data_IF_334767370061
#
_entry.id   IF_334767370061
#
_cell.length_a   1.000
_cell.length_b   1.000
_cell.length_c   1.000
_cell.angle_alpha   90.00
_cell.angle_beta   90.00
_cell.angle_gamma   90.00
#
_symmetry.space_group_name_H-M   'P 1'
#
loop_
_entity.id
_entity.type
_entity.pdbx_description
1 polymer ?
#
# COMPACT_ATOMS: atom_id res chain seq x y z
N UNK A 1 33.98 -12.05 -8.91
CA UNK A 1 33.68 -11.22 -8.10
C UNK A 1 32.05 -11.90 -7.59
N UNK A 2 30.79 -12.43 -8.14
CA UNK A 2 29.88 -12.56 -7.63
C UNK A 2 30.07 -13.72 -6.88
N UNK A 3 30.73 -15.01 -7.23
CA UNK A 3 30.92 -15.89 -6.05
C UNK A 3 31.25 -15.16 -4.49
N UNK A 4 31.89 -14.52 -4.08
CA UNK A 4 32.29 -13.55 -3.23
C UNK A 4 31.49 -12.95 -2.65
N UNK A 5 30.35 -12.21 -3.01
CA UNK A 5 29.69 -11.37 -2.92
C UNK A 5 28.17 -12.58 -2.38
N UNK A 6 28.10 -13.61 -2.66
CA UNK A 6 26.60 -14.58 -2.54
C UNK A 6 27.41 -15.15 -1.40
N UNK A 7 29.01 -15.59 -1.24
CA UNK A 7 29.26 -16.11 0.43
C UNK A 7 29.23 -15.17 1.55
N UNK A 8 29.59 -13.82 1.31
CA UNK A 8 29.28 -12.62 2.17
C UNK A 8 27.91 -12.72 2.77
N UNK A 9 27.08 -12.70 1.75
CA UNK A 9 25.52 -12.72 1.66
C UNK A 9 25.17 -13.85 2.71
N UNK A 10 25.63 -15.31 2.44
CA UNK A 10 25.53 -16.24 3.13
C UNK A 10 26.02 -16.19 4.50
N UNK A 11 26.92 -15.50 4.70
CA UNK A 11 27.84 -15.46 6.24
C UNK A 11 26.44 -14.51 7.03
N UNK A 12 26.40 -13.26 6.38
CA UNK A 12 25.16 -12.39 6.92
C UNK A 12 24.23 -13.01 7.60
N UNK A 13 23.27 -13.74 6.79
CA UNK A 13 21.74 -14.16 7.08
C UNK A 13 21.77 -15.42 8.31
N UNK A 14 23.40 -16.07 8.33
CA UNK A 14 23.19 -16.80 9.36
C UNK A 14 23.61 -16.22 10.67
N UNK A 15 24.51 -15.42 10.54
CA UNK A 15 24.70 -14.22 11.98
C UNK A 15 23.54 -13.57 12.52
N UNK A 16 22.71 -13.34 11.18
CA UNK A 16 21.28 -13.15 12.23
C UNK A 16 20.14 -13.87 12.52
N UNK A 17 20.20 -15.30 12.50
CA UNK A 17 19.60 -16.19 12.95
C UNK A 17 20.46 -16.77 14.26
N UNK A 18 21.53 -16.37 14.42
CA UNK A 18 21.95 -16.70 16.26
C UNK A 18 21.53 -15.66 17.02
N UNK A 19 21.57 -14.20 16.05
CA UNK A 19 21.06 -13.14 17.36
C UNK A 19 19.44 -13.12 17.42
N UNK A 20 18.58 -13.99 16.40
CA UNK A 20 17.38 -14.32 16.72
C UNK A 20 16.90 -15.58 17.79
N UNK A 21 17.88 -15.87 17.63
CA UNK A 21 17.77 -17.47 18.55
C UNK A 21 18.28 -17.14 19.87
N UNK A 22 18.65 -16.22 20.30
CA UNK A 22 19.19 -16.06 21.75
C UNK A 22 17.95 -15.30 22.24
N UNK A 23 17.27 -14.58 21.85
CA UNK A 23 15.98 -14.37 23.00
C UNK A 23 14.99 -15.58 23.37
N UNK A 24 15.11 -15.97 24.72
CA UNK A 24 14.49 -15.95 26.16
C UNK A 24 13.53 -17.16 25.46
N UNK A 25 13.56 -18.64 25.62
CA UNK A 25 12.71 -19.75 25.94
C UNK A 25 11.74 -19.47 27.10
N UNK A 26 10.32 -18.92 27.39
CA UNK A 26 10.18 -19.58 28.52
C UNK A 26 8.79 -20.28 28.18
N UNK A 27 8.39 -21.83 28.73
CA UNK A 27 7.08 -21.66 28.58
C UNK A 27 6.14 -22.41 27.62
N UNK A 28 6.82 -23.90 27.58
CA UNK A 28 5.01 -24.37 26.83
C UNK A 28 4.25 -25.59 28.37
N UNK A 29 3.08 -25.59 27.91
CA UNK A 29 2.43 -26.59 28.99
C UNK A 29 0.93 -26.32 28.12
N UNK A 30 0.49 -27.82 27.72
CA UNK A 30 -0.12 -28.44 26.89
C UNK A 30 -1.82 -27.91 27.59
N UNK A 31 -2.43 -27.80 26.89
CA UNK A 31 -3.54 -28.66 26.97
C UNK A 31 -5.18 -28.87 25.92
N UNK A 32 -5.35 -30.15 25.66
CA UNK A 32 -6.15 -30.68 24.65
C UNK A 32 -7.66 -30.35 25.04
N UNK A 33 -8.32 -29.67 23.82
CA UNK A 33 -10.00 -30.10 24.47
C UNK A 33 -10.32 -29.46 22.20
N UNK A 34 -10.52 -30.82 21.58
CA UNK A 34 -11.39 -30.30 20.42
C UNK A 34 -12.98 -30.68 20.58
N UNK A 35 -13.92 -29.94 20.50
CA UNK A 35 -15.06 -29.89 20.10
C UNK A 35 -15.20 -29.54 18.57
N UNK A 36 -15.45 -30.18 17.64
CA UNK A 36 -15.66 -30.11 16.22
C UNK A 36 -17.53 -29.89 15.96
N UNK A 37 -17.53 -28.28 15.97
CA UNK A 37 -18.60 -27.80 15.12
C UNK A 37 -18.89 -27.67 13.34
N UNK A 38 -19.87 -28.76 12.70
CA UNK A 38 -19.68 -28.92 11.05
C UNK A 38 -19.42 -27.83 10.53
N UNK A 39 -18.32 -27.45 8.76
CA UNK A 39 -17.91 -26.49 8.51
C UNK A 39 -18.22 -25.63 7.93
N UNK A 40 -19.55 -24.92 8.29
CA UNK A 40 -19.82 -24.20 8.28
C UNK A 40 -20.66 -22.94 9.43
N UNK A 41 -20.06 -22.93 10.74
CA UNK A 41 -20.19 -22.20 11.87
C UNK A 41 -19.37 -22.04 12.48
N UNK A 42 -19.16 -20.80 13.05
CA UNK A 42 -17.94 -20.22 14.41
C UNK A 42 -18.72 -20.47 15.11
N UNK A 43 -18.16 -20.86 16.59
CA UNK A 43 -18.47 -20.33 17.88
C UNK A 43 -18.00 -19.40 18.70
N UNK A 44 -19.15 -18.49 19.15
CA UNK A 44 -19.11 -17.84 20.45
C UNK A 44 -19.40 -18.14 21.55
N UNK A 45 -18.65 -17.85 22.36
CA UNK A 45 -18.52 -17.88 23.92
C UNK A 45 -19.02 -16.61 24.59
N UNK A 46 -20.21 -16.70 25.30
CA UNK A 46 -20.36 -15.53 26.25
C UNK A 46 -20.56 -17.00 27.38
N UNK A 47 -20.50 -15.55 28.23
CA UNK A 47 -20.43 -16.68 30.13
C UNK A 47 -21.29 -17.18 30.34
N UNK A 48 -21.02 -18.28 30.73
CA UNK A 48 -21.97 -19.35 31.52
C UNK A 48 -22.52 -20.31 30.37
N UNK A 49 -21.67 -21.34 30.17
CA UNK A 49 -22.02 -22.66 29.90
C UNK A 49 -23.27 -23.24 28.81
N UNK A 50 -23.80 -22.23 27.94
CA UNK A 50 -24.95 -22.52 27.28
C UNK A 50 -24.19 -22.31 26.12
N UNK A 51 -23.62 -23.25 24.38
CA UNK A 51 -23.44 -22.66 23.36
C UNK A 51 -24.87 -23.00 21.97
N UNK A 52 -25.01 -21.56 21.91
CA UNK A 52 -25.93 -21.37 20.57
C UNK A 52 -25.11 -21.99 19.27
N UNK A 53 -25.80 -22.74 18.40
CA UNK A 53 -25.37 -22.47 17.11
C UNK A 53 -25.89 -21.20 16.48
N UNK A 54 -25.51 -20.75 15.76
CA UNK A 54 -26.13 -19.44 14.96
C UNK A 54 -26.07 -19.78 13.83
N UNK A 55 -27.18 -19.57 12.96
CA UNK A 55 -27.72 -20.14 11.43
C UNK A 55 -27.82 -19.42 11.06
N UNK A 56 -27.27 -18.14 10.74
CA UNK A 56 -27.27 -16.60 10.02
C UNK A 56 -26.32 -16.27 9.33
N UNK A 57 -25.24 -17.01 8.53
CA UNK A 57 -24.38 -16.63 7.54
C UNK A 57 -24.74 -15.46 6.45
N UNK A 58 -25.99 -15.76 5.74
CA UNK A 58 -26.23 -15.07 4.72
C UNK A 58 -27.29 -13.37 5.37
N UNK A 59 -27.77 -13.45 6.49
CA UNK A 59 -28.34 -11.95 6.58
C UNK A 59 -27.10 -11.17 7.26
N UNK A 60 -25.90 -11.60 8.13
CA UNK A 60 -24.58 -11.07 8.22
C UNK A 60 -23.86 -9.91 6.81
N UNK A 61 -24.10 -10.80 5.61
CA UNK A 61 -23.66 -10.66 4.31
C UNK A 61 -24.48 -9.57 3.74
N UNK A 62 -25.82 -9.80 3.57
CA UNK A 62 -26.88 -9.06 3.29
C UNK A 62 -27.06 -7.35 3.97
N UNK A 63 -26.25 -7.59 5.03
CA UNK A 63 -26.23 -6.28 6.23
C UNK A 63 -25.39 -5.97 5.75
N UNK A 64 -24.38 -6.24 5.40
CA UNK A 64 -23.06 -5.80 5.14
C UNK A 64 -22.95 -5.19 3.69
N UNK A 65 -23.73 -5.81 2.89
CA UNK A 65 -24.00 -5.16 1.56
C UNK A 65 -24.68 -3.95 1.26
N UNK A 66 -25.77 -3.66 2.00
CA UNK A 66 -26.99 -2.57 2.48
C UNK A 66 -25.95 -1.36 3.17
N UNK A 67 -25.23 -1.55 4.25
CA UNK A 67 -24.43 -0.74 4.15
C UNK A 67 -23.27 -0.01 3.85
N UNK A 68 -22.43 -1.23 2.92
CA UNK A 68 -21.84 -0.70 2.29
C UNK A 68 -22.56 0.49 1.07
N UNK A 69 -23.21 -0.43 0.72
CA UNK A 69 -24.03 0.24 -0.64
C UNK A 69 -24.64 1.75 -0.46
N UNK A 70 -25.00 2.13 0.81
CA UNK A 70 -25.33 2.99 1.34
C UNK A 70 -24.01 4.48 1.72
N UNK A 71 -23.40 3.50 2.37
CA UNK A 71 -21.80 4.59 2.15
C UNK A 71 -21.61 5.36 0.71
N UNK A 72 -21.51 4.15 0.21
CA UNK A 72 -21.12 4.32 -1.61
C UNK A 72 -22.31 5.60 -2.50
N UNK A 73 -22.96 5.55 -1.84
CA UNK A 73 -24.53 6.69 -2.37
C UNK A 73 -23.89 7.68 -1.79
N UNK A 74 -23.94 7.65 -0.26
CA UNK A 74 -23.95 8.82 0.14
C UNK A 74 -22.33 9.36 0.34
N UNK A 75 -21.26 8.59 -0.50
CA UNK A 75 -20.28 9.48 -1.00
C UNK A 75 -20.20 10.23 -2.29
N UNK A 76 -20.92 9.79 -3.19
CA UNK A 76 -21.38 10.34 -4.63
C UNK A 76 -21.97 11.40 -4.13
N UNK A 77 -23.23 11.34 -3.08
CA UNK A 77 -23.96 12.60 -2.55
C UNK A 77 -23.83 13.59 -2.48
N UNK A 78 -22.42 13.71 -1.27
CA UNK A 78 -21.77 14.43 -0.93
C UNK A 78 -20.71 14.89 -1.81
N UNK A 79 -20.06 14.24 -2.92
CA UNK A 79 -19.53 14.63 -3.83
C UNK A 79 -20.26 15.58 -4.84
N UNK A 80 -21.54 15.15 -4.83
CA UNK A 80 -22.15 16.35 -5.69
C UNK A 80 -22.72 17.41 -5.35
N UNK A 81 -22.79 17.54 -4.39
CA UNK A 81 -22.72 19.06 -3.39
C UNK A 81 -21.81 19.90 -3.86
N UNK A 82 -20.60 19.55 -3.49
CA UNK A 82 -19.56 20.33 -3.43
C UNK A 82 -18.68 20.96 -4.97
N UNK A 83 -19.19 20.28 -5.83
CA UNK A 83 -18.68 20.83 -7.12
C UNK A 83 -19.65 22.09 -7.56
N UNK A 84 -19.11 23.33 -7.54
CA UNK A 84 -19.44 24.69 -8.40
C UNK A 84 -19.03 24.60 -9.98
N UNK A 85 -19.63 25.06 -10.06
CA UNK A 85 -19.31 25.62 -11.88
C UNK A 85 -17.65 25.58 -12.16
N UNK A 86 -17.84 24.60 -13.10
CA UNK A 86 -15.76 24.46 -13.36
C UNK A 86 -15.12 24.33 -12.67
N UNK A 87 -14.42 23.38 -12.71
CA UNK A 87 -13.53 22.78 -11.49
C UNK A 87 -12.44 22.96 -12.61
N UNK A 88 -11.85 24.38 -12.72
CA UNK A 88 -9.81 24.45 -12.96
C UNK A 88 -9.54 24.96 -12.13
N UNK A 89 -8.54 24.49 -11.28
CA UNK A 89 -7.74 24.51 -10.47
C UNK A 89 -6.88 25.61 -11.01
N UNK A 90 -6.49 26.84 -10.17
CA UNK A 90 -5.15 27.45 -11.12
C UNK A 90 -3.62 26.71 -11.21
N UNK A 91 -3.40 26.65 -12.04
CA UNK A 91 -2.57 25.81 -12.91
C UNK A 91 -1.08 26.14 -12.00
N UNK A 92 -0.99 27.42 -11.25
CA UNK A 92 -0.06 27.26 -9.90
C UNK A 92 -0.15 26.24 -9.19
N UNK A 93 -1.06 26.17 -8.71
CA UNK A 93 -1.38 25.68 -7.31
C UNK A 93 -1.66 23.66 -8.12
N UNK A 94 -2.40 22.95 -8.97
CA UNK A 94 -1.86 21.77 -9.93
C UNK A 94 -2.00 21.59 -11.05
N UNK A 95 -0.87 20.57 -11.22
CA UNK A 95 -1.20 20.27 -13.05
C UNK A 95 -2.91 20.29 -13.48
N UNK A 96 -3.11 20.67 -14.41
CA UNK A 96 -4.40 20.20 -14.91
C UNK A 96 -4.12 18.65 -15.17
N UNK A 97 -5.31 18.24 -14.88
CA UNK A 97 -5.53 16.80 -15.34
C UNK A 97 -5.87 16.77 -17.06
N UNK A 98 -5.06 15.44 -17.69
CA UNK A 98 -5.59 15.71 -19.02
C UNK A 98 -6.96 15.99 -19.31
N UNK A 99 -8.21 16.39 -18.57
CA UNK A 99 -9.51 17.19 -18.52
C UNK A 99 -9.29 18.07 -18.97
N UNK A 100 -8.64 18.65 -17.68
CA UNK A 100 -8.45 19.90 -17.65
C UNK A 100 -7.85 20.44 -18.94
N UNK A 101 -6.45 20.54 -19.10
CA UNK A 101 -5.92 20.17 -19.86
C UNK A 101 -6.78 20.44 -21.21
N UNK A 102 -7.42 19.59 -21.78
CA UNK A 102 -8.40 19.27 -23.02
C UNK A 102 -8.63 20.31 -22.54
N UNK A 103 -9.72 20.61 -21.42
CA UNK A 103 -11.01 21.63 -21.25
C UNK A 103 -10.54 23.06 -21.24
N UNK A 104 -8.83 23.41 -20.66
CA UNK A 104 -8.21 24.81 -21.15
C UNK A 104 -8.56 25.40 -22.49
N UNK A 105 -7.61 23.82 -23.09
CA UNK A 105 -7.31 23.80 -24.41
C UNK A 105 -8.82 24.57 -25.15
N UNK A 106 -9.93 23.70 -25.10
CA UNK A 106 -10.78 23.56 -26.21
C UNK A 106 -12.23 24.38 -25.15
N UNK A 107 -12.11 24.58 -23.66
CA UNK A 107 -13.58 25.50 -23.08
C UNK A 107 -14.73 24.52 -23.38
N UNK A 108 -14.56 23.14 -23.86
CA UNK A 108 -16.00 22.50 -24.49
C UNK A 108 -16.43 22.06 -22.65
N UNK A 109 -18.15 22.02 -23.04
CA UNK A 109 -18.72 21.87 -22.02
C UNK A 109 -18.76 20.27 -22.01
N UNK A 110 -18.86 19.30 -23.32
CA UNK A 110 -18.75 18.21 -22.87
C UNK A 110 -17.63 17.63 -21.96
N UNK A 111 -16.20 17.98 -22.21
CA UNK A 111 -15.17 18.04 -21.31
C UNK A 111 -15.35 18.17 -19.87
N UNK A 112 -16.44 18.98 -19.63
CA UNK A 112 -17.02 19.48 -17.96
C UNK A 112 -17.88 17.89 -17.56
N UNK A 113 -18.71 18.31 -18.89
CA UNK A 113 -19.81 17.21 -18.61
C UNK A 113 -19.12 15.69 -18.29
N UNK A 114 -17.88 15.35 -19.23
CA UNK A 114 -17.03 14.11 -18.83
C UNK A 114 -16.33 13.95 -17.68
N UNK A 115 -15.92 15.26 -16.81
CA UNK A 115 -15.54 15.67 -15.80
C UNK A 115 -16.65 15.31 -14.88
N UNK A 116 -17.51 15.84 -14.66
CA UNK A 116 -18.96 15.39 -14.23
C UNK A 116 -18.82 13.78 -13.72
N UNK A 117 -19.09 13.50 -14.95
CA UNK A 117 -19.28 11.77 -15.17
C UNK A 117 -18.72 11.03 -14.56
N UNK A 118 -17.04 11.41 -14.64
CA UNK A 118 -16.13 11.17 -13.77
C UNK A 118 -16.16 10.68 -12.64
N UNK A 119 -16.98 11.87 -11.81
CA UNK A 119 -17.01 12.39 -10.50
C UNK A 119 -18.68 11.58 -10.05
N UNK A 120 -19.39 11.47 -10.95
CA UNK A 120 -20.34 11.18 -10.59
C UNK A 120 -20.79 9.14 -10.81
N UNK A 121 -19.28 8.62 -11.41
CA UNK A 121 -18.68 7.04 -11.59
C UNK A 121 -18.90 7.22 -10.27
N UNK A 122 -18.45 5.26 -10.89
CA UNK A 122 -17.81 4.19 -9.68
C UNK A 122 -16.78 4.54 -9.03
N UNK A 123 -16.27 5.65 -8.95
CA UNK A 123 -14.52 6.01 -8.51
C UNK A 123 -14.11 5.54 -6.61
N UNK A 124 -16.23 5.21 -5.96
CA UNK A 124 -15.67 4.61 -5.42
C UNK A 124 -15.73 2.87 -4.57
N UNK A 125 -15.64 2.46 -6.40
CA UNK A 125 -15.47 1.17 -6.59
C UNK A 125 -14.14 0.51 -5.57
N UNK A 126 -14.67 -0.40 -4.06
CA UNK A 126 -13.54 -1.24 -3.58
C UNK A 126 -12.23 -1.48 -4.12
N UNK A 127 -12.78 -2.16 -5.64
CA UNK A 127 -11.57 -2.80 -6.26
C UNK A 127 -10.76 -1.95 -7.18
N UNK A 128 -11.33 -0.70 -7.77
CA UNK A 128 -10.77 0.64 -8.71
C UNK A 128 -9.87 0.97 -7.98
N UNK A 129 -10.18 1.40 -6.67
CA UNK A 129 -9.62 2.21 -5.50
C UNK A 129 -8.72 1.61 -5.34
N UNK A 130 -8.53 0.17 -4.67
CA UNK A 130 -7.40 -0.48 -4.09
C UNK A 130 -6.40 -0.73 -5.15
N UNK A 131 -6.71 -1.01 -6.53
CA UNK A 131 -6.16 -0.66 -7.66
C UNK A 131 -5.08 0.35 -8.02
N UNK A 132 -5.97 1.73 -7.80
CA UNK A 132 -5.18 2.98 -7.97
C UNK A 132 -4.18 3.35 -6.70
N UNK A 133 -5.00 3.19 -5.76
CA UNK A 133 -3.87 2.91 -4.92
C UNK A 133 -1.94 2.25 -4.28
N UNK A 134 -2.43 0.99 -5.51
CA UNK A 134 -1.51 0.17 -5.94
C UNK A 134 -0.35 0.75 -6.77
N UNK A 135 -1.37 1.31 -7.77
CA UNK A 135 -0.52 2.03 -8.99
C UNK A 135 0.48 3.58 -8.40
N UNK A 136 -0.39 3.62 -7.72
CA UNK A 136 0.32 5.04 -7.26
C UNK A 136 1.71 4.63 -6.06
N UNK A 137 1.35 4.19 -5.44
CA UNK A 137 2.73 3.71 -4.41
C UNK A 137 3.75 3.03 -5.04
N UNK A 138 3.70 2.04 -6.34
CA UNK A 138 4.31 1.54 -6.80
C UNK A 138 5.00 2.19 -7.91
N UNK A 139 4.59 3.63 -8.54
CA UNK A 139 5.46 4.73 -8.80
C UNK A 139 5.98 5.29 -8.49
N UNK A 140 5.35 5.83 -7.18
CA UNK A 140 6.21 6.88 -6.31
C UNK A 140 7.66 5.94 -5.82
N UNK A 141 7.45 4.61 -5.46
CA UNK A 141 8.88 3.64 -5.25
C UNK A 141 9.39 3.75 -6.06
N UNK A 142 9.15 3.72 -7.42
CA UNK A 142 10.10 3.62 -8.40
C UNK A 142 11.07 4.80 -8.47
N UNK A 143 10.98 5.92 -8.23
CA UNK A 143 11.33 7.39 -8.22
C UNK A 143 12.64 7.44 -6.69
N UNK A 144 12.43 7.01 -5.77
CA UNK A 144 13.07 7.03 -4.84
C UNK A 144 14.67 6.40 -5.31
N UNK A 145 15.39 7.34 -5.34
CA UNK A 145 16.87 7.06 -5.53
C UNK A 145 17.45 6.31 -4.14
N UNK A 146 18.28 5.41 -3.92
CA UNK A 146 19.32 4.93 -3.44
C UNK A 146 20.01 5.64 -2.59
N UNK A 147 20.06 6.78 -3.59
CA UNK A 147 20.95 8.13 -2.39
C UNK A 147 20.09 8.27 -1.39
N UNK A 148 18.77 8.41 -1.89
CA UNK A 148 17.70 9.38 -0.87
C UNK A 148 17.43 8.47 0.28
N UNK A 149 17.61 7.06 0.21
CA UNK A 149 17.33 6.09 1.95
C UNK A 149 18.94 6.41 2.79
N UNK A 150 20.33 6.61 1.50
CA UNK A 150 21.86 6.94 2.30
C UNK A 150 21.84 8.27 2.96
N UNK A 151 21.06 8.96 2.46
CA UNK A 151 21.10 10.37 3.30
C UNK A 151 20.20 10.55 4.00
N UNK A 152 19.34 9.45 4.35
CA UNK A 152 18.36 9.87 5.06
C UNK A 152 18.78 9.23 7.17
N UNK A 153 18.85 10.51 7.58
CA UNK A 153 18.69 10.10 9.09
C UNK A 153 17.57 10.86 9.92
N UNK A 154 16.04 10.71 9.18
CA UNK A 154 15.26 10.37 10.23
C UNK A 154 14.47 11.75 10.77
N UNK A 155 15.21 12.76 10.10
CA UNK A 155 14.83 14.43 9.96
C UNK A 155 14.57 14.76 8.45
N UNK A 156 13.64 14.91 8.07
CA UNK A 156 12.70 15.54 7.22
C UNK A 156 13.29 16.68 7.69
N UNK A 157 14.54 17.57 7.56
CA UNK A 157 14.14 18.82 7.77
C UNK A 157 12.88 19.99 7.71
N UNK A 158 12.52 20.10 8.36
CA UNK A 158 10.96 21.06 7.99
C UNK A 158 11.39 22.16 7.56
N UNK A 159 12.80 22.61 7.67
CA UNK A 159 13.48 23.82 7.01
C UNK A 159 13.78 23.70 5.56
N UNK A 160 12.77 22.77 4.95
CA UNK A 160 13.26 23.17 3.26
C UNK A 160 12.71 24.43 2.72
N UNK A 161 12.18 24.96 4.03
CA UNK A 161 11.94 26.76 3.49
C UNK A 161 13.04 27.93 3.00
N UNK A 162 14.39 27.49 3.62
CA UNK A 162 15.02 28.21 2.74
C UNK A 162 16.27 27.58 2.21
N UNK A 163 16.74 26.97 1.47
CA UNK A 163 17.52 26.34 0.58
C UNK A 163 16.94 26.06 -1.23
N UNK A 164 16.57 26.96 -1.41
CA UNK A 164 15.72 27.22 -2.87
C UNK A 164 16.40 26.86 -4.30
N UNK A 165 17.96 26.63 -3.63
CA UNK A 165 18.92 26.25 -4.41
C UNK A 165 19.43 24.98 -5.01
N UNK A 166 18.89 24.29 -3.98
CA UNK A 166 18.78 22.81 -4.53
C UNK A 166 18.32 21.78 -4.87
N UNK A 167 17.18 22.09 -5.92
CA UNK A 167 16.41 21.25 -6.68
C UNK A 167 16.08 19.95 -6.67
N UNK A 168 17.06 19.10 -5.51
CA UNK A 168 16.82 17.81 -5.62
C UNK A 168 15.41 17.26 -4.72
N UNK A 169 14.56 16.79 -5.90
CA UNK A 169 13.50 16.00 -5.24
C UNK A 169 13.05 15.14 -5.27
N UNK A 170 13.02 15.46 -3.40
CA UNK A 170 13.23 14.24 -2.77
C UNK A 170 11.58 12.86 -2.83
N UNK A 171 12.23 12.10 -3.00
CA UNK A 171 10.82 11.12 -3.20
C UNK A 171 10.31 10.58 -2.28
N UNK A 172 11.30 10.14 -1.07
CA UNK A 172 10.55 9.62 -0.06
C UNK A 172 9.40 10.69 0.54
N UNK A 173 10.07 11.87 0.69
CA UNK A 173 8.74 13.08 1.05
C UNK A 173 7.54 13.01 0.17
N UNK A 174 7.40 12.76 -1.01
CA UNK A 174 6.65 12.46 -1.52
C UNK A 174 5.54 11.22 -1.48
N UNK A 175 6.28 10.10 -1.09
CA UNK A 175 5.85 8.71 -0.21
C UNK A 175 4.99 9.08 0.75
N UNK A 176 5.71 9.80 1.81
CA UNK A 176 5.48 10.36 3.13
C UNK A 176 3.87 11.17 3.53
N UNK A 177 4.10 12.08 2.16
CA UNK A 177 2.71 13.04 2.08
C UNK A 177 1.82 12.15 1.69
N UNK A 178 1.86 11.44 0.29
CA UNK A 178 0.77 10.86 0.16
C UNK A 178 0.42 10.09 1.12
N UNK A 179 0.83 9.12 1.89
CA UNK A 179 0.40 8.93 3.00
C UNK A 179 -0.32 9.58 4.50
N UNK A 180 0.70 11.03 4.62
CA UNK A 180 -0.41 11.96 5.81
C UNK A 180 -1.70 12.14 4.83
N UNK A 181 -2.14 12.18 3.51
CA UNK A 181 -2.85 13.20 3.15
C UNK A 181 -4.23 12.10 2.68
N UNK A 182 -3.39 10.80 2.59
CA UNK A 182 -4.81 9.38 3.07
C UNK A 182 -5.11 9.03 3.91
N UNK A 183 -4.08 9.30 5.08
CA UNK A 183 -4.31 9.31 6.20
C UNK A 183 -5.56 10.38 6.84
N UNK A 184 -5.14 11.46 6.36
CA UNK A 184 -6.30 12.62 6.62
C UNK A 184 -7.34 12.42 6.19
N UNK A 185 -7.64 12.21 4.79
CA UNK A 185 -8.49 11.59 3.53
C UNK A 185 -9.69 10.99 4.57
N UNK A 186 -9.12 9.62 4.78
CA UNK A 186 -9.87 8.70 5.64
C UNK A 186 -10.42 8.72 6.94
N UNK A 187 -9.65 10.03 8.20
CA UNK A 187 -10.00 10.40 8.95
C UNK A 187 -11.64 11.25 8.67
N UNK A 188 -11.28 12.38 7.92
CA UNK A 188 -12.65 13.43 7.23
C UNK A 188 -13.68 12.35 6.67
N UNK A 189 -13.42 11.71 5.87
CA UNK A 189 -15.01 11.22 5.84
C UNK A 189 -15.40 10.10 6.54
N UNK A 190 -14.41 9.41 7.39
CA UNK A 190 -15.40 8.71 8.48
C UNK A 190 -16.27 9.75 10.04
N UNK A 191 -15.50 10.94 10.00
CA UNK A 191 -15.79 12.05 10.74
C UNK A 191 -16.73 12.95 10.66
N UNK A 192 -17.44 12.98 8.96
CA UNK A 192 -18.37 13.27 8.46
C UNK A 192 -19.15 12.25 8.34
N UNK A 193 -18.75 10.99 8.01
CA UNK A 193 -19.87 9.94 8.21
C UNK A 193 -19.77 8.04 8.59
N UNK A 194 -19.86 8.16 9.96
CA UNK A 194 -19.22 6.95 10.71
C UNK A 194 -19.72 5.61 9.59
N UNK A 195 -20.84 5.94 8.79
CA UNK A 195 -20.76 4.65 7.86
C UNK A 195 -19.71 4.10 6.74
N UNK A 196 -19.10 5.56 6.65
CA UNK A 196 -17.63 5.18 6.01
C UNK A 196 -16.32 4.14 6.21
N UNK A 197 -16.57 4.05 7.17
CA UNK A 197 -15.90 3.14 8.38
C UNK A 197 -15.60 1.80 7.06
N UNK A 198 -16.96 1.30 7.39
CA UNK A 198 -17.18 0.27 6.17
C UNK A 198 -16.63 0.33 4.92
N UNK A 199 -16.70 1.10 3.92
CA UNK A 199 -16.08 1.59 2.87
C UNK A 199 -14.44 1.30 3.17
N UNK A 200 -13.87 2.11 4.05
CA UNK A 200 -12.31 2.28 3.88
C UNK A 200 -12.20 0.52 4.64
N UNK A 201 -12.51 -0.12 5.38
CA UNK A 201 -12.63 -1.41 5.76
C UNK A 201 -12.58 -2.50 4.80
N UNK A 202 -13.54 -2.43 4.01
CA UNK A 202 -13.42 -3.34 2.81
C UNK A 202 -12.26 -2.60 1.67
N UNK A 203 -12.01 -1.33 1.79
CA UNK A 203 -10.88 -1.30 1.25
C UNK A 203 -9.41 -1.62 1.64
N UNK A 204 -9.38 -2.09 2.70
CA UNK A 204 -8.27 -2.44 3.49
C UNK A 204 -7.88 -4.03 3.14
N UNK A 205 -9.15 -4.63 2.97
CA UNK A 205 -9.70 -6.22 2.69
C UNK A 205 -9.16 -6.46 1.14
N UNK A 206 -9.04 -5.67 -0.02
CA UNK A 206 -8.95 -5.33 -1.06
C UNK A 206 -7.21 -5.33 -1.69
N UNK A 207 -6.83 -4.32 -0.67
CA UNK A 207 -5.95 -3.38 -0.45
C UNK A 207 -5.01 -4.91 0.10
N UNK A 208 -4.74 -5.61 0.53
CA UNK A 208 -4.52 -6.89 1.27
C UNK A 208 -4.02 -7.99 0.37
N UNK A 209 -5.11 -8.54 -0.76
CA UNK A 209 -5.72 -8.92 -1.94
C UNK A 209 -4.13 -8.79 -2.53
N UNK A 210 -3.64 -7.03 -2.66
CA UNK A 210 -2.75 -7.05 -3.71
C UNK A 210 -1.19 -6.31 -2.82
N UNK A 211 -1.57 -6.78 -1.62
CA UNK A 211 -0.05 -6.60 -0.77
C UNK A 211 0.56 -5.29 -0.35
N UNK A 212 -0.31 -4.40 -0.35
CA UNK A 212 0.01 -3.34 -0.95
C UNK A 212 -0.04 -2.59 1.07
N UNK A 213 0.59 -2.85 1.96
CA UNK A 213 0.50 -2.58 3.19
C UNK A 213 0.96 -1.17 3.36
N UNK A 214 1.85 -0.37 2.60
CA UNK A 214 1.79 1.15 2.18
C UNK A 214 0.81 1.46 3.18
N UNK A 215 -0.13 1.58 1.90
CA UNK A 215 -1.56 2.09 1.35
C UNK A 215 -2.71 1.72 3.05
N UNK A 216 -2.59 0.63 3.51
CA UNK A 216 -3.14 -0.22 4.40
C UNK A 216 -2.43 0.61 6.00
N UNK A 217 -1.59 1.08 6.12
CA UNK A 217 -1.27 1.41 7.40
C UNK A 217 -1.57 3.06 7.16
N UNK A 218 -1.56 3.96 6.29
CA UNK A 218 -1.81 5.33 6.26
C UNK A 218 -3.69 5.31 6.34
N UNK A 219 -4.14 4.46 5.96
CA UNK A 219 -5.52 4.13 5.90
C UNK A 219 -5.93 3.72 7.05
N UNK A 220 -5.11 2.72 7.92
CA UNK A 220 -5.16 2.39 9.43
C UNK A 220 -5.29 3.67 10.60
N UNK A 221 -4.18 4.66 10.00
CA UNK A 221 -4.00 5.91 11.00
C UNK A 221 -5.09 6.67 10.70
N UNK A 222 -5.67 6.51 9.81
CA UNK A 222 -6.62 7.63 9.38
C UNK A 222 -8.18 7.28 10.64
N UNK A 223 -8.28 5.70 10.37
CA UNK A 223 -9.19 5.43 11.03
C UNK A 223 -9.29 5.41 12.73
N UNK A 224 -7.88 5.41 13.16
CA UNK A 224 -7.53 5.43 14.53
C UNK A 224 -7.65 6.71 15.00
N UNK A 225 -7.52 7.97 14.41
CA UNK A 225 -7.80 9.09 14.79
C UNK A 225 -9.67 8.95 15.17
N UNK A 226 -10.49 8.49 14.89
CA UNK A 226 -12.03 8.47 14.99
C UNK A 226 -11.97 7.74 16.43
N UNK A 227 -12.61 8.03 16.76
CA UNK A 227 -13.82 7.37 17.72
C UNK A 227 -14.17 5.99 17.48
N UNK A 228 -14.12 4.95 17.59
CA UNK A 228 -14.60 3.73 17.41
C UNK A 228 -15.27 3.02 18.26
N UNK A 229 -16.21 2.32 17.48
CA UNK A 229 -16.70 1.41 18.99
C UNK A 229 -16.17 0.16 18.80
N UNK A 230 -16.61 -0.90 19.67
CA UNK A 230 -16.06 -2.05 20.16
C UNK A 230 -15.89 -2.99 18.96
N UNK A 231 -16.38 -2.98 18.24
CA UNK A 231 -16.76 -4.07 17.44
C UNK A 231 -15.95 -3.51 15.98
N UNK A 232 -15.89 -2.14 16.01
CA UNK A 232 -14.94 -1.34 14.70
C UNK A 232 -13.58 -1.78 15.21
N UNK A 233 -13.10 -1.47 16.90
CA UNK A 233 -11.68 -1.34 17.39
C UNK A 233 -11.32 -3.16 17.33
N UNK A 234 -12.15 -3.80 17.84
CA UNK A 234 -11.82 -5.23 17.39
C UNK A 234 -11.60 -5.84 15.84
N UNK A 235 -11.67 -5.16 15.13
CA UNK A 235 -11.27 -5.35 13.49
C UNK A 235 -10.30 -4.72 12.99
N UNK A 236 -10.14 -3.48 13.89
CA UNK A 236 -8.84 -2.82 13.57
C UNK A 236 -7.54 -3.27 14.05
N UNK A 237 -8.17 -3.57 15.19
CA UNK A 237 -7.03 -4.72 16.04
C UNK A 237 -5.91 -5.73 15.49
N UNK A 238 -7.00 -6.52 14.73
CA UNK A 238 -6.70 -8.00 14.19
C UNK A 238 -5.84 -7.28 13.54
N UNK A 239 -6.65 -6.74 12.40
CA UNK A 239 -5.68 -5.87 11.06
C UNK A 239 -4.08 -5.50 11.71
N UNK A 240 -4.05 -4.90 12.49
CA UNK A 240 -3.18 -4.08 13.39
C UNK A 240 -1.88 -5.22 13.74
N UNK A 241 -2.20 -5.99 13.93
CA UNK A 241 -1.34 -7.24 14.68
C UNK A 241 -0.74 -7.73 13.46
N UNK A 242 -1.85 -8.22 12.85
CA UNK A 242 -1.02 -8.61 11.31
C UNK A 242 -0.22 -8.09 10.18
N UNK A 243 -0.42 -6.43 10.06
CA UNK A 243 0.44 -5.95 9.98
C UNK A 243 1.73 -5.40 10.94
N UNK A 244 1.51 -5.90 11.96
CA UNK A 244 2.90 -5.86 12.85
C UNK A 244 3.98 -7.24 12.92
N UNK A 245 3.47 -8.01 12.61
CA UNK A 245 3.82 -9.72 12.00
C UNK A 245 3.90 -9.37 10.25
N UNK A 246 4.18 -8.75 9.45
CA UNK A 246 4.86 -8.43 8.45
C UNK A 246 6.39 -8.25 8.32
N UNK A 247 7.00 -10.00 8.18
CA UNK A 247 8.32 -9.59 8.47
C UNK A 247 8.65 -9.80 6.36
N UNK A 248 9.47 -8.17 5.93
CA UNK A 248 9.97 -7.98 5.27
C UNK A 248 11.12 -8.64 5.32
N UNK A 249 11.91 -9.12 6.10
CA UNK A 249 13.05 -9.85 5.88
C UNK A 249 12.53 -11.23 4.92
N UNK A 250 11.32 -11.59 6.07
CA UNK A 250 11.31 -13.40 5.54
C UNK A 250 10.78 -13.50 4.05
N UNK A 251 9.95 -11.99 4.01
CA UNK A 251 9.64 -12.04 2.30
C UNK A 251 10.67 -11.61 1.23
N UNK A 252 11.67 -11.16 1.26
CA UNK A 252 13.31 -10.94 0.84
C UNK A 252 13.71 -12.38 0.84
N UNK A 253 13.59 -12.87 1.41
CA UNK A 253 14.58 -14.67 1.99
C UNK A 253 14.00 -15.50 1.12
N UNK A 254 12.31 -15.47 1.14
CA UNK A 254 11.59 -16.68 0.40
C UNK A 254 11.80 -16.00 -1.33
N UNK A 255 12.10 -14.73 -1.67
CA UNK A 255 12.31 -14.12 -3.25
C UNK A 255 13.40 -14.67 -3.71
N UNK A 256 14.53 -14.56 -2.88
CA UNK A 256 16.00 -14.68 -3.30
C UNK A 256 16.08 -16.32 -3.43
N UNK A 257 14.94 -17.54 -2.36
CA UNK A 257 15.64 -18.54 -2.23
C UNK A 257 14.89 -18.71 -4.29
N UNK A 258 13.82 -18.20 -4.60
CA UNK A 258 12.96 -18.59 -5.46
C UNK A 258 13.69 -18.38 -6.78
N UNK A 259 14.45 -17.06 -7.02
CA UNK A 259 15.46 -16.39 -7.92
C UNK A 259 16.54 -17.24 -8.45
N UNK A 260 17.39 -17.96 -7.09
CA UNK A 260 18.60 -19.10 -7.11
C UNK A 260 17.89 -20.57 -7.94
N UNK A 261 16.57 -20.92 -7.24
CA UNK A 261 16.11 -22.12 -7.87
C UNK A 261 16.09 -22.04 -9.33
N UNK A 262 14.83 -21.06 -9.90
CA UNK A 262 15.35 -20.73 -11.37
C UNK A 262 16.23 -20.72 -12.22
N UNK A 263 17.35 -20.15 -11.58
CA UNK A 263 18.66 -20.25 -12.51
C UNK A 263 19.29 -21.60 -12.42
N UNK A 264 19.43 -22.40 -11.13
CA UNK A 264 19.43 -23.36 -11.51
C UNK A 264 18.91 -24.45 -12.12
N UNK A 265 17.50 -24.66 -12.72
CA UNK A 265 16.97 -25.36 -13.56
C UNK A 265 17.41 -24.68 -14.82
N UNK A 266 17.29 -23.70 -15.21
CA UNK A 266 17.79 -23.12 -16.41
C UNK A 266 18.96 -23.53 -16.72
N UNK A 267 20.12 -23.84 -15.71
CA UNK A 267 21.68 -24.55 -16.26
C UNK A 267 21.06 -25.46 -16.49
N UNK A 268 20.36 -26.56 -15.59
CA UNK A 268 20.67 -28.32 -15.75
C UNK A 268 19.48 -28.36 -17.29
N UNK A 269 18.89 -27.48 -17.79
CA UNK A 269 18.03 -27.74 -18.94
C UNK A 269 18.61 -27.06 -20.24
N UNK A 270 19.97 -26.76 -19.90
CA UNK A 270 20.72 -26.49 -21.18
C UNK A 270 21.52 -27.76 -21.45
N UNK A 271 21.70 -28.86 -20.85
CA UNK A 271 22.66 -30.19 -21.00
C UNK A 271 21.75 -30.58 -21.39
N UNK A 272 20.41 -30.61 -21.61
CA UNK A 272 19.43 -31.56 -21.97
C UNK A 272 18.22 -31.23 -23.05
N UNK A 273 19.00 -31.20 -24.41
CA UNK A 273 17.84 -31.55 -25.58
C UNK A 273 18.72 -30.71 -26.82
N UNK A 274 19.66 -31.54 -27.38
CA UNK A 274 19.66 -31.49 -29.16
C UNK A 274 18.14 -31.99 -29.75
N UNK A 275 17.62 -31.83 -30.62
CA UNK A 275 16.54 -31.51 -31.23
C UNK A 275 15.20 -32.32 -30.61
N UNK A 276 13.94 -31.87 -30.75
CA UNK A 276 12.78 -31.67 -31.30
C UNK A 276 12.01 -29.92 -31.18
N UNK A 277 11.92 -30.12 -32.83
CA UNK A 277 10.64 -29.41 -33.73
C UNK A 277 9.66 -29.87 -32.88
N UNK A 278 8.76 -29.10 -32.54
CA UNK A 278 7.55 -29.26 -32.88
C UNK A 278 6.68 -27.84 -32.74
N UNK A 279 6.25 -27.32 -33.19
CA UNK A 279 5.06 -25.92 -33.85
C UNK A 279 3.67 -26.59 -32.27
N UNK A 280 2.91 -25.60 -31.69
CA UNK A 280 1.66 -24.89 -31.89
C UNK A 280 1.65 -24.13 -30.73
N UNK A 281 0.46 -23.22 -32.03
CA UNK A 281 -0.12 -22.00 -31.93
C UNK A 281 -0.88 -22.27 -30.44
N UNK A 282 -0.77 -21.92 -29.09
CA UNK A 282 -2.11 -21.52 -28.44
C UNK A 282 -2.28 -20.14 -27.54
N UNK A 283 -2.72 -19.43 -28.40
CA UNK A 283 -2.96 -18.25 -27.89
C UNK A 283 -3.73 -18.14 -26.36
N UNK A 284 -3.28 -18.52 -25.07
CA UNK A 284 -3.80 -18.52 -23.95
C UNK A 284 -3.34 -16.89 -23.27
N UNK A 285 -3.84 -15.89 -23.00
CA UNK A 285 -3.44 -15.25 -21.56
C UNK A 285 -3.31 -15.52 -20.68
N UNK A 286 -2.60 -16.81 -20.28
CA UNK A 286 -2.47 -17.13 -18.70
C UNK A 286 -0.97 -15.76 -18.70
N UNK A 287 -1.50 -15.24 -17.46
CA UNK A 287 -0.94 -14.28 -16.27
C UNK A 287 0.77 -15.42 -16.38
N UNK A 288 1.37 -15.47 -16.89
CA UNK A 288 2.38 -16.70 -17.01
C UNK A 288 3.49 -15.43 -17.05
N UNK A 289 4.06 -14.79 -15.80
CA UNK A 289 4.83 -14.40 -14.37
C UNK A 289 4.54 -14.15 -13.57
N UNK A 290 5.10 -14.44 -12.64
CA UNK A 290 4.67 -14.73 -11.07
C UNK A 290 4.81 -13.21 -10.95
N UNK A 291 4.41 -11.95 -10.98
CA UNK A 291 4.81 -10.54 -10.59
C UNK A 291 4.31 -11.02 -9.19
N UNK A 292 4.75 -11.17 -8.57
CA UNK A 292 4.50 -10.91 -6.85
C UNK A 292 4.81 -9.68 -6.52
N UNK A 293 3.66 -8.56 -6.26
CA UNK A 293 3.64 -7.33 -5.57
C UNK A 293 3.48 -7.65 -4.23
N UNK A 294 4.61 -6.36 -3.71
CA UNK A 294 4.63 -6.38 -2.21
C UNK A 294 5.02 -4.86 -1.78
N UNK A 295 4.44 -4.33 -0.78
CA UNK A 295 4.49 -3.00 -0.94
C UNK A 295 4.27 -2.62 0.49
N UNK A 296 5.69 -2.66 1.30
CA UNK A 296 5.73 -2.82 2.67
C UNK A 296 5.23 -1.25 3.06
N UNK A 297 5.05 -0.90 4.25
CA UNK A 297 4.83 0.09 4.87
C UNK A 297 6.20 1.16 4.91
N UNK A 298 6.28 2.21 4.45
CA UNK A 298 7.63 2.68 3.76
C UNK A 298 7.98 3.31 5.43
N UNK A 299 7.17 3.51 6.57
CA UNK A 299 8.01 3.44 7.79
C UNK A 299 8.70 2.84 8.55
N UNK A 300 8.36 1.76 8.12
CA UNK A 300 9.23 0.55 8.51
C UNK A 300 10.66 0.26 8.25
N UNK A 301 10.61 0.44 6.83
CA UNK A 301 11.85 0.85 6.57
C UNK A 301 12.33 1.76 6.52
N UNK A 302 11.86 3.12 6.72
CA UNK A 302 12.69 4.43 7.40
C UNK A 302 13.29 4.24 8.32
N UNK A 303 12.28 3.25 9.52
CA UNK A 303 12.76 3.68 10.79
C UNK A 303 14.14 2.41 10.85
N UNK A 304 14.21 1.55 10.17
CA UNK A 304 15.50 0.35 10.48
C UNK A 304 16.33 1.09 9.56
N UNK A 305 16.11 1.99 8.63
CA UNK A 305 17.71 2.89 7.84
C UNK A 305 18.00 3.71 9.35
N UNK A 306 17.18 4.53 9.89
CA UNK A 306 17.67 5.76 10.69
C UNK A 306 18.62 4.42 12.08
N UNK A 307 17.94 3.15 12.34
CA UNK A 307 18.40 2.47 13.57
C UNK A 307 19.83 1.78 12.87
N UNK A 308 19.62 2.11 11.55
CA UNK A 308 21.31 1.17 10.84
C UNK A 308 22.30 2.59 10.99
N UNK A 309 21.81 3.85 10.33
CA UNK A 309 22.93 4.62 10.44
C UNK A 309 23.09 5.64 11.90
N UNK A 310 22.22 5.01 12.81
CA UNK A 310 22.95 5.30 14.08
C UNK A 310 23.90 4.65 14.32
N UNK A 311 24.23 3.65 13.96
CA UNK A 311 25.45 2.41 14.60
C UNK A 311 26.54 2.37 13.31
N UNK A 312 26.61 3.36 12.86
CA UNK A 312 27.51 3.06 11.23
C UNK A 312 29.15 2.24 11.28
N UNK A 313 29.39 2.43 12.97
CA UNK A 313 30.91 1.40 13.05
C UNK A 313 30.11 -0.24 13.64
N UNK A 314 28.96 -0.30 13.59
CA UNK A 314 28.58 -1.91 13.66
C UNK A 314 28.46 -2.69 12.18
N UNK A 315 28.68 -3.92 12.06
CA UNK A 315 29.56 -4.50 11.08
C UNK A 315 27.70 -4.97 10.67
N UNK A 316 26.75 -5.10 11.97
CA UNK A 316 26.20 -5.62 11.77
C UNK A 316 24.92 -4.79 10.77
N UNK A 317 24.96 -3.65 11.82
CA UNK A 317 24.10 -2.35 11.60
C UNK A 317 24.40 -2.20 9.91
N UNK A 318 25.60 -2.04 9.67
CA UNK A 318 26.22 -2.01 7.85
C UNK A 318 25.34 -2.88 6.93
N UNK A 319 25.66 -4.16 7.26
CA UNK A 319 25.05 -5.50 6.67
C UNK A 319 23.41 -5.13 6.56
N UNK A 320 22.63 -4.56 7.81
CA UNK A 320 21.46 -4.72 7.57
C UNK A 320 20.93 -3.46 6.26
N UNK A 321 21.78 -2.59 6.72
CA UNK A 321 21.38 -0.83 5.89
C UNK A 321 21.43 -1.90 4.53
N UNK A 322 22.72 -2.18 3.93
CA UNK A 322 23.07 -2.76 2.60
C UNK A 322 21.69 -3.67 2.63
N UNK A 323 21.28 -4.46 2.91
CA UNK A 323 20.23 -5.38 2.92
C UNK A 323 18.59 -4.21 2.54
N UNK A 324 18.53 -3.12 3.18
CA UNK A 324 17.51 -2.47 2.83
C UNK A 324 17.30 -2.12 1.94
N UNK A 325 18.24 -1.08 1.57
CA UNK A 325 18.65 -0.86 0.36
C UNK A 325 18.96 -1.25 -0.93
N UNK A 326 19.07 -2.59 -0.83
CA UNK A 326 18.89 -3.63 -2.29
C UNK A 326 17.55 -4.08 -2.28
N UNK A 327 16.69 -4.23 -0.81
CA UNK A 327 15.49 -4.66 -0.82
C UNK A 327 14.29 -3.40 -1.51
N UNK A 328 14.88 -2.91 -1.23
CA UNK A 328 13.98 -1.25 -1.88
C UNK A 328 13.84 -1.29 -3.56
N UNK A 329 15.51 -1.46 -4.18
CA UNK A 329 15.76 -1.57 -5.53
C UNK A 329 14.63 -2.72 -5.82
N UNK A 330 14.94 -3.57 -4.90
CA UNK A 330 14.08 -4.80 -5.86
C UNK A 330 12.41 -4.65 -5.72
N UNK A 331 12.01 -3.82 -4.75
CA UNK A 331 10.60 -3.12 -5.13
C UNK A 331 10.58 -2.81 -5.77
N UNK A 332 11.52 -1.75 -6.48
CA UNK A 332 11.31 -0.72 -7.70
C UNK A 332 11.09 -1.40 -9.27
N UNK A 333 11.55 -2.85 -8.76
CA UNK A 333 11.17 -4.00 -10.28
C UNK A 333 10.13 -3.82 -10.26
N UNK A 334 8.93 -4.08 -9.49
CA UNK A 334 7.72 -4.39 -9.81
C UNK A 334 6.77 -3.87 -10.84
N UNK A 335 5.88 -4.53 -10.98
CA UNK A 335 4.65 -4.19 -12.29
C UNK A 335 3.64 -4.55 -11.79
N UNK A 336 2.72 -3.51 -11.85
CA UNK A 336 1.31 -3.52 -11.81
C UNK A 336 0.76 -2.91 -13.00
N UNK A 337 -0.10 -3.96 -13.57
CA UNK A 337 -0.61 -3.46 -14.68
C UNK A 337 -2.04 -2.79 -14.28
N UNK A 338 -2.08 -1.68 -14.50
CA UNK A 338 -3.39 -0.89 -14.80
C UNK A 338 -3.30 0.33 -14.83
N UNK A 339 -3.77 1.04 -15.92
CA UNK A 339 -3.92 2.32 -15.91
C UNK A 339 -5.35 3.00 -16.00
N UNK A 340 -5.58 4.05 -15.15
CA UNK A 340 -6.47 4.83 -15.55
C UNK A 340 -6.04 6.31 -14.22
N UNK A 341 -5.84 6.85 -15.39
CA UNK A 341 -5.24 8.17 -15.06
C UNK A 341 -6.44 9.04 -14.71
N UNK A 342 -7.55 8.67 -14.93
CA UNK A 342 -8.48 9.97 -14.31
C UNK A 342 -9.03 9.42 -12.85
N UNK A 343 -9.08 7.93 -12.45
CA UNK A 343 -9.28 7.36 -10.57
C UNK A 343 -7.88 8.08 -10.05
N UNK A 344 -7.20 8.14 -10.60
CA UNK A 344 -5.71 8.20 -10.00
C UNK A 344 -5.71 9.73 -9.82
N UNK A 345 -6.56 10.63 -11.11
CA UNK A 345 -6.03 11.96 -10.58
C UNK A 345 -7.48 12.64 -9.05
N UNK A 346 -8.72 11.56 -9.51
CA UNK A 346 -9.60 12.12 -8.62
C UNK A 346 -9.11 11.22 -7.01
N UNK A 347 -8.46 10.46 -6.80
CA UNK A 347 -7.89 10.08 -5.51
C UNK A 347 -6.68 10.92 -4.98
N UNK A 348 -5.71 11.27 -5.72
CA UNK A 348 -5.30 12.67 -5.19
C UNK A 348 -5.49 13.92 -4.86
N UNK A 349 -6.95 14.07 -5.71
CA UNK A 349 -7.77 14.96 -5.29
C UNK A 349 -8.41 15.40 -3.97
N UNK A 350 -8.83 14.00 -4.35
CA UNK A 350 -9.39 13.59 -2.60
C UNK A 350 -8.64 13.82 -1.41
N UNK A 351 -7.54 13.33 -1.47
CA UNK A 351 -6.57 13.11 -0.76
C UNK A 351 -5.83 14.68 -0.31
N UNK A 352 -6.22 15.73 -0.92
CA UNK A 352 -5.34 16.96 -0.87
C UNK A 352 -6.53 17.90 -0.59
N UNK A 353 -7.71 17.92 -0.94
CA UNK A 353 -8.64 18.72 -0.64
C UNK A 353 -9.29 18.46 0.18
N UNK A 354 -9.32 17.44 1.30
CA UNK A 354 -9.79 17.16 2.83
C UNK A 354 -9.74 18.31 3.88
N UNK A 355 -8.57 19.38 3.58
CA UNK A 355 -8.50 19.94 4.61
C UNK A 355 -8.43 21.32 3.45
N UNK A 356 -9.38 22.12 4.57
CA UNK A 356 -9.52 23.65 4.11
C UNK A 356 -8.47 24.71 4.26
N UNK A 357 -7.90 24.40 4.76
CA UNK A 357 -6.08 24.96 5.28
C UNK A 357 -5.25 24.43 4.81
N UNK A 358 -5.29 24.31 3.21
CA UNK A 358 -4.06 23.63 2.63
C UNK A 358 -2.86 25.07 2.58
N UNK A 359 -1.49 24.92 3.42
CA UNK A 359 -0.66 25.67 3.08
C UNK A 359 -0.15 25.39 1.43
N UNK A 360 0.68 26.93 1.05
CA UNK A 360 0.99 27.42 0.12
C UNK A 360 2.54 26.15 -0.56
N UNK A 361 2.75 25.77 0.61
CA UNK A 361 3.97 24.71 0.45
C UNK A 361 3.25 23.34 0.57
N UNK A 362 2.30 22.49 0.68
CA UNK A 362 1.61 21.65 0.52
C UNK A 362 1.09 21.46 -1.14
N UNK A 363 0.62 22.91 -1.42
CA UNK A 363 0.25 22.92 -3.14
C UNK A 363 1.40 22.69 -4.18
N UNK A 364 2.70 23.18 -3.66
CA UNK A 364 4.06 22.60 -4.45
C UNK A 364 4.28 21.75 -4.27
N UNK A 365 4.19 20.69 -3.51
CA UNK A 365 4.34 18.96 -3.48
C UNK A 365 3.98 18.35 -3.92
N UNK A 366 2.14 18.81 -4.00
CA UNK A 366 1.26 17.91 -4.69
C UNK A 366 1.54 17.66 -6.37
N UNK A 367 1.75 19.00 -6.68
CA UNK A 367 2.59 19.45 -8.43
C UNK A 367 3.52 18.54 -9.02
N UNK A 368 4.47 18.07 -7.74
CA UNK A 368 5.56 17.77 -7.71
C UNK A 368 4.87 15.86 -7.44
N UNK A 369 3.88 15.54 -7.22
CA UNK A 369 3.61 14.13 -7.05
C UNK A 369 2.69 14.18 -8.35
N UNK A 370 1.81 15.03 -9.01
CA UNK A 370 1.30 14.80 -9.79
C UNK A 370 1.65 14.87 -11.23
N UNK A 371 3.32 16.09 -11.09
CA UNK A 371 4.59 15.39 -12.44
C UNK A 371 4.52 13.92 -12.13
N UNK A 372 4.67 13.29 -10.73
CA UNK A 372 5.75 12.27 -11.12
C UNK A 372 4.89 11.28 -11.20
N UNK A 373 3.39 11.19 -11.02
CA UNK A 373 2.15 10.07 -11.66
C UNK A 373 1.61 9.58 -12.81
#
# INVERSE_FOLDING_TARGET
>A
MFNKINNLIKDAVNELEDFNNNKDNDSIIDDNDHYKCNKDKDVIVEDNDHYKCNKNKDSIIEDNHSKLSKSQAHLKKQFKENITDYFLWNENEFILSEYQIKFKEKKDKKIIKKMKEAIEGDIFSIKKSARILTVMDIKIFKKVEPMELIEYNGYVKDDIKNDTKNDTKNNLLLIKLKNKKLSQLTSSFIKKDKNQFNFFYMLIKQLKKYKNYNSINSILLGIKSNKLNNTQLRKINKITKELQNINYIEYYKERNKNDRNNRNDNKNSKNDNVNKNHNDNKNDNSLTTNNYIFIPPIEIILNDIIASNRNENNKIASKRFYFLVEFFIQLQHQEFKYKNNKLEFLWLYQMYNTDANINIDDKKEIKDLYLLL
#
